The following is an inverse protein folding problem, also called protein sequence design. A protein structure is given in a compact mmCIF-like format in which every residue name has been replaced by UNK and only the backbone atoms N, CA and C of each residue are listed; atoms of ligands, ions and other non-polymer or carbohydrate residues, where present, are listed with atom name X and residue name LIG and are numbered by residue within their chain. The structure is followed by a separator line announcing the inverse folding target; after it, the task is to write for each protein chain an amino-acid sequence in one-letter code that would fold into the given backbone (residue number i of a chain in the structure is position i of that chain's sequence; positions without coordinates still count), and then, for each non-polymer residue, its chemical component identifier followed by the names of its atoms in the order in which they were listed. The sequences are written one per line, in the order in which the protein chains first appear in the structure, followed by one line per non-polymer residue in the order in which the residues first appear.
data_IF_499570321908
#
_entry.id   IF_499570321908
#
_cell.length_a   1.000
_cell.length_b   1.000
_cell.length_c   1.000
_cell.angle_alpha   90.00
_cell.angle_beta   90.00
_cell.angle_gamma   90.00
#
_symmetry.space_group_name_H-M   'P 1'
#
loop_
_entity.id
_entity.type
_entity.pdbx_description
1 polymer ?
#
# COMPACT_ATOMS: atom_id res chain seq x y z
N UNK A 1 -8.50 -1.96 -1.75
CA UNK A 1 -9.90 -2.01 -1.39
C UNK A 1 -11.10 -2.79 -1.36
N UNK A 2 -11.69 -2.08 -0.37
CA UNK A 2 -12.77 -2.95 -0.24
C UNK A 2 -13.58 -3.41 -0.91
N UNK A 3 -14.23 -4.74 -1.46
CA UNK A 3 -14.80 -4.99 -2.23
C UNK A 3 -14.19 -5.12 -3.93
N UNK A 4 -13.68 -4.16 -4.26
CA UNK A 4 -12.45 -3.94 -5.64
C UNK A 4 -11.20 -4.89 -5.54
N UNK A 5 -10.73 -4.65 -4.53
CA UNK A 5 -9.33 -5.13 -4.51
C UNK A 5 -9.35 -6.99 -4.60
N UNK A 6 -10.35 -7.32 -5.26
CA UNK A 6 -10.69 -8.65 -5.29
C UNK A 6 -9.47 -9.88 -6.33
N UNK A 7 -9.64 -10.58 -6.57
CA UNK A 7 -8.54 -11.07 -7.47
C UNK A 7 -8.64 -10.74 -9.25
N UNK A 8 -9.61 -10.54 -9.70
CA UNK A 8 -9.92 -9.85 -11.48
C UNK A 8 -9.25 -8.77 -10.92
N UNK A 9 -8.99 -8.38 -10.07
CA UNK A 9 -8.99 -6.54 -10.11
C UNK A 9 -7.28 -6.67 -10.31
N UNK A 10 -6.95 -7.08 -9.03
CA UNK A 10 -5.83 -7.06 -9.10
C UNK A 10 -4.74 -7.66 -10.23
N UNK A 11 -5.22 -9.22 -10.83
CA UNK A 11 -4.82 -9.20 -11.78
C UNK A 11 -4.87 -8.29 -13.27
N UNK A 12 -6.49 -7.58 -13.43
CA UNK A 12 -6.24 -6.94 -14.41
C UNK A 12 -5.00 -5.32 -14.22
N UNK A 13 -4.73 -5.00 -12.97
CA UNK A 13 -4.01 -4.23 -12.78
C UNK A 13 -2.71 -4.67 -12.73
N UNK A 14 -1.99 -5.62 -12.68
CA UNK A 14 -0.81 -6.41 -12.78
C UNK A 14 -0.63 -6.41 -14.28
N UNK A 15 -1.38 -7.14 -15.13
CA UNK A 15 -1.49 -7.23 -16.90
C UNK A 15 -1.14 -5.60 -17.44
N UNK A 16 -1.88 -4.46 -16.65
CA UNK A 16 -1.77 -3.25 -17.48
C UNK A 16 -0.53 -2.66 -16.68
N UNK A 17 0.19 -3.00 -15.75
CA UNK A 17 1.73 -2.42 -15.77
C UNK A 17 1.55 -1.75 -13.87
N UNK A 18 0.60 -2.24 -12.83
CA UNK A 18 1.23 -2.04 -11.96
C UNK A 18 1.77 -2.95 -10.97
N UNK A 19 2.78 -2.13 -10.46
CA UNK A 19 4.21 -3.16 -9.66
C UNK A 19 3.66 -3.90 -8.94
N UNK A 20 3.18 -3.52 -7.50
CA UNK A 20 2.51 -4.01 -6.74
C UNK A 20 0.90 -3.61 -6.70
N UNK A 21 0.09 -4.58 -6.02
CA UNK A 21 -1.21 -5.30 -6.01
C UNK A 21 -1.67 -5.15 -5.02
N UNK A 22 -2.85 -4.66 -3.48
CA UNK A 22 -2.53 -4.56 -2.48
C UNK A 22 -4.19 -5.40 -2.46
N UNK A 23 -4.44 -6.27 -1.10
CA UNK A 23 -5.70 -6.84 -1.44
C UNK A 23 -7.04 -6.10 -1.00
N UNK A 24 -8.14 -6.37 -0.93
CA UNK A 24 -8.84 -5.67 0.55
C UNK A 24 -8.12 -5.66 1.54
N UNK A 25 -8.94 -4.95 2.61
CA UNK A 25 -8.59 -5.18 3.57
C UNK A 25 -9.08 -5.98 4.55
N UNK A 26 -8.69 -7.48 4.59
CA UNK A 26 -9.09 -8.42 5.38
C UNK A 26 -8.68 -8.21 7.08
N UNK A 27 -10.06 -8.20 7.58
CA UNK A 27 -9.98 -8.65 9.11
C UNK A 27 -9.06 -9.74 9.88
N UNK A 28 -8.10 -9.46 10.62
CA UNK A 28 -7.23 -10.50 10.92
C UNK A 28 -7.93 -11.74 11.51
N UNK A 29 -9.10 -11.43 12.52
CA UNK A 29 -10.11 -12.79 12.53
C UNK A 29 -10.77 -13.79 11.46
N UNK A 30 -11.07 -13.04 10.30
CA UNK A 30 -11.23 -14.19 9.24
C UNK A 30 -9.89 -14.81 8.68
N UNK A 31 -8.79 -14.30 8.72
CA UNK A 31 -7.75 -15.18 8.42
C UNK A 31 -7.66 -16.44 9.29
N UNK A 32 -7.57 -15.78 10.83
CA UNK A 32 -7.94 -16.98 11.88
C UNK A 32 -9.01 -17.79 11.80
N UNK A 33 -9.93 -17.78 11.32
CA UNK A 33 -10.98 -18.62 10.85
C UNK A 33 -11.33 -19.23 9.13
N UNK A 34 -9.94 -18.63 8.45
CA UNK A 34 -9.87 -19.20 7.46
C UNK A 34 -8.69 -20.74 7.68
N UNK A 35 -8.80 -21.26 6.56
CA UNK A 35 -8.15 -22.44 6.18
C UNK A 35 -7.76 -22.33 4.57
N UNK A 36 -5.96 -22.85 4.39
CA UNK A 36 -5.47 -22.89 3.42
C UNK A 36 -5.61 -23.60 2.46
N UNK A 37 -6.39 -23.91 1.21
CA UNK A 37 -6.70 -24.67 0.29
C UNK A 37 -5.98 -24.68 -0.68
N UNK A 38 -5.87 -25.55 -1.91
CA UNK A 38 -4.71 -25.73 -2.91
C UNK A 38 -6.26 -26.13 -3.52
N UNK A 39 -6.75 -24.92 -4.64
CA UNK A 39 -7.28 -25.28 -5.81
C UNK A 39 -7.11 -25.32 -6.90
N UNK A 40 -7.02 -26.85 -7.09
CA UNK A 40 -6.00 -27.06 -8.63
C UNK A 40 -6.88 -26.98 -9.51
N UNK A 41 -8.22 -27.06 -9.74
CA UNK A 41 -8.96 -26.48 -10.95
C UNK A 41 -8.96 -25.21 -11.31
N UNK A 42 -8.69 -24.28 -10.89
CA UNK A 42 -8.52 -22.60 -11.07
C UNK A 42 -7.01 -22.28 -10.98
N UNK A 43 -5.84 -23.31 -10.36
CA UNK A 43 -4.78 -22.46 -10.34
C UNK A 43 -4.35 -21.69 -9.13
N UNK A 44 -5.31 -21.78 -8.09
CA UNK A 44 -5.24 -20.38 -7.50
C UNK A 44 -5.23 -21.22 -5.89
N UNK A 45 -5.14 -20.40 -4.77
CA UNK A 45 -4.37 -20.89 -3.15
C UNK A 45 -5.77 -20.06 -2.83
N UNK A 46 -6.68 -20.69 -2.04
CA UNK A 46 -8.00 -20.12 -1.65
C UNK A 46 -7.77 -20.31 -0.17
N UNK A 47 -8.09 -18.82 0.62
CA UNK A 47 -8.22 -18.95 2.24
C UNK A 47 -9.86 -19.31 1.93
N UNK A 48 -10.47 -20.21 2.69
CA UNK A 48 -11.57 -20.82 2.79
C UNK A 48 -11.88 -20.86 4.31
N UNK A 49 -12.92 -19.53 4.62
CA UNK A 49 -13.60 -19.49 5.81
C UNK A 49 -14.43 -21.15 6.40
N UNK A 50 -14.18 -21.48 7.07
CA UNK A 50 -14.04 -22.44 8.04
C UNK A 50 -15.58 -22.84 8.31
N UNK A 51 -16.41 -22.04 8.37
CA UNK A 51 -17.59 -21.57 9.09
C UNK A 51 -18.91 -22.02 7.86
N UNK A 52 -18.00 -21.03 7.11
CA UNK A 52 -19.63 -20.98 6.25
C UNK A 52 -19.12 -21.51 4.18
N UNK A 53 -18.03 -21.86 4.72
CA UNK A 53 -17.14 -21.88 3.24
C UNK A 53 -16.96 -21.08 1.81
N UNK A 54 -17.22 -19.73 2.72
CA UNK A 54 -16.63 -18.76 1.53
C UNK A 54 -15.37 -18.54 1.49
N UNK A 55 -14.96 -17.66 0.19
CA UNK A 55 -13.80 -17.16 0.15
C UNK A 55 -12.94 -16.14 0.78
N UNK A 56 -12.26 -15.95 1.71
CA UNK A 56 -11.79 -14.93 1.96
C UNK A 56 -10.79 -14.13 1.85
N UNK A 57 -9.76 -15.09 1.01
CA UNK A 57 -8.94 -14.57 -0.19
C UNK A 57 -8.85 -15.28 -1.34
N UNK A 58 -8.26 -15.16 -2.47
CA UNK A 58 -8.17 -15.91 -3.41
C UNK A 58 -6.90 -15.50 -4.16
N UNK A 59 -5.48 -16.36 -4.35
CA UNK A 59 -4.42 -15.50 -4.78
C UNK A 59 -4.31 -16.75 -6.29
N UNK A 60 -3.91 -16.36 -7.44
CA UNK A 60 -3.46 -16.94 -8.21
C UNK A 60 -2.06 -16.78 -8.29
N UNK A 61 -1.58 -18.14 -8.94
CA UNK A 61 0.04 -17.78 -9.29
C UNK A 61 0.74 -16.49 -9.55
N UNK A 62 -0.10 -16.11 -10.84
CA UNK A 62 0.63 -15.28 -11.85
C UNK A 62 0.96 -13.53 -10.75
N UNK A 63 -0.24 -13.37 -9.30
CA UNK A 63 0.06 -12.55 -8.67
C UNK A 63 1.18 -12.52 -7.11
N UNK A 64 1.36 -13.64 -7.12
CA UNK A 64 2.22 -14.34 -5.81
C UNK A 64 3.38 -13.12 -5.11
N UNK A 65 3.99 -13.20 -6.39
CA UNK A 65 5.49 -12.18 -6.27
C UNK A 65 4.86 -10.67 -6.39
N UNK A 66 3.88 -10.47 -6.48
CA UNK A 66 3.15 -8.72 -6.37
C UNK A 66 2.51 -8.57 -5.50
N UNK A 67 1.60 -9.62 -4.92
CA UNK A 67 0.53 -9.42 -4.01
C UNK A 67 1.25 -8.88 -2.41
N UNK A 68 0.39 -7.52 -2.33
CA UNK A 68 0.41 -6.94 -0.55
C UNK A 68 -0.97 -7.48 0.03
N UNK A 69 -0.59 -8.24 1.03
CA UNK A 69 -1.86 -8.36 2.26
C UNK A 69 -2.12 -6.86 3.19
N UNK A 70 -3.27 -6.97 2.82
CA UNK A 70 -3.45 -5.93 3.80
C UNK A 70 -4.36 -6.27 5.09
N UNK A 71 -3.93 -6.50 6.52
CA UNK A 71 -4.44 -6.48 7.39
C UNK A 71 -5.40 -5.32 7.99
N UNK A 72 -6.14 -5.79 8.92
CA UNK A 72 -6.86 -4.66 9.79
C UNK A 72 -7.14 -5.56 11.21
N UNK A 73 -6.16 -5.19 12.13
CA UNK A 73 -6.06 -5.49 13.20
C UNK A 73 -5.84 -4.48 14.26
N UNK A 74 -5.99 -4.31 15.75
CA UNK A 74 -6.08 -3.99 16.95
C UNK A 74 -5.04 -4.75 17.97
N UNK A 75 -4.64 -5.81 17.58
CA UNK A 75 -3.62 -6.83 18.94
C UNK A 75 -3.05 -6.91 18.40
N UNK A 76 -1.50 -7.45 18.73
CA UNK A 76 -0.46 -7.71 18.25
C UNK A 76 -0.63 -8.87 18.10
N UNK A 77 -0.55 -9.65 19.10
CA UNK A 77 -0.89 -11.81 19.01
C UNK A 77 -1.81 -12.07 18.31
N UNK A 78 -2.97 -11.34 17.72
CA UNK A 78 -3.93 -11.53 16.64
C UNK A 78 -3.49 -11.08 14.97
N UNK A 79 -2.90 -10.07 15.04
CA UNK A 79 -2.01 -9.50 14.13
C UNK A 79 -1.40 -10.67 13.41
N UNK A 80 -0.37 -11.70 14.59
CA UNK A 80 0.60 -12.00 14.16
C UNK A 80 0.29 -13.61 13.62
N UNK A 81 -0.61 -14.13 14.55
CA UNK A 81 -1.12 -15.49 14.13
C UNK A 81 -2.16 -15.04 12.93
N UNK A 82 -2.80 -13.98 12.33
CA UNK A 82 -3.27 -14.08 10.83
C UNK A 82 -2.10 -13.71 9.61
N UNK A 83 -1.19 -13.23 10.06
CA UNK A 83 0.13 -13.01 9.16
C UNK A 83 0.70 -14.46 8.97
N UNK A 84 1.42 -14.91 10.29
CA UNK A 84 1.37 -16.64 9.85
C UNK A 84 0.86 -17.65 8.83
N UNK A 85 -1.08 -17.38 8.85
CA UNK A 85 -1.27 -18.31 8.00
C UNK A 85 -1.19 -17.63 6.59
N UNK A 86 -0.61 -16.52 6.13
CA UNK A 86 -0.55 -15.78 4.83
C UNK A 86 0.87 -15.39 4.59
N UNK A 87 1.71 -15.28 5.01
CA UNK A 87 2.95 -15.31 4.60
C UNK A 87 3.73 -15.90 3.51
N UNK A 88 3.28 -17.28 3.74
CA UNK A 88 4.00 -17.53 2.42
C UNK A 88 3.12 -17.66 1.15
N UNK A 89 2.34 -17.19 0.65
CA UNK A 89 1.74 -16.92 -0.13
C UNK A 89 1.56 -15.39 -0.76
N UNK A 90 2.23 -14.64 -0.35
CA UNK A 90 2.07 -13.40 -0.61
C UNK A 90 3.44 -12.39 -0.54
N UNK A 91 3.23 -11.16 -1.09
CA UNK A 91 5.23 -10.85 -1.54
C UNK A 91 5.09 -10.11 0.06
N UNK A 92 4.24 -9.15 0.27
CA UNK A 92 4.10 -8.60 1.73
C UNK A 92 2.90 -8.26 2.49
N UNK A 93 3.15 -8.03 3.92
CA UNK A 93 1.99 -8.01 4.46
C UNK A 93 1.89 -6.18 4.97
N UNK A 94 0.51 -5.75 4.81
CA UNK A 94 0.37 -4.36 5.04
C UNK A 94 -0.67 -4.03 5.94
N UNK A 95 -0.27 -3.32 7.02
CA UNK A 95 -1.33 -3.05 8.49
C UNK A 95 -2.33 -1.64 7.92
N UNK A 96 -3.23 -2.11 7.82
CA UNK A 96 -4.17 -0.89 7.74
C UNK A 96 -4.22 0.01 9.11
N UNK A 97 -4.04 1.67 8.92
CA UNK A 97 -3.38 2.24 9.85
C UNK A 97 -4.66 3.66 9.05
N UNK A 98 -5.14 3.44 8.01
CA UNK A 98 -6.29 4.77 7.64
C UNK A 98 -7.54 4.11 7.45
N UNK A 99 -8.21 3.21 7.73
CA UNK A 99 -9.31 3.12 7.39
C UNK A 99 -10.40 3.75 8.28
N UNK A 100 -11.32 4.54 7.61
CA UNK A 100 -12.35 5.54 8.61
C UNK A 100 -13.93 5.34 8.79
N UNK A 101 -14.05 3.89 8.57
CA UNK A 101 -15.15 3.28 8.57
C UNK A 101 -15.58 2.91 10.18
N UNK A 102 -16.82 3.10 10.35
CA UNK A 102 -17.24 3.42 11.70
C UNK A 102 -16.81 1.58 12.05
N UNK A 103 -16.91 0.50 11.82
CA UNK A 103 -16.64 -1.20 12.10
C UNK A 103 -15.24 -0.91 12.47
N UNK A 104 -13.95 -0.24 11.95
CA UNK A 104 -12.98 -0.13 11.91
C UNK A 104 -12.75 0.12 12.91
N UNK A 105 -12.87 1.58 13.27
CA UNK A 105 -12.76 2.67 14.41
C UNK A 105 -12.65 1.98 15.55
N UNK A 106 -14.08 1.33 15.77
CA UNK A 106 -14.91 0.81 16.95
C UNK A 106 -14.05 -0.14 17.45
N UNK A 107 -13.71 -0.60 16.34
CA UNK A 107 -13.44 -2.62 16.87
C UNK A 107 -11.66 -1.63 17.00
N UNK A 108 -11.12 -0.83 17.02
CA UNK A 108 -9.68 -0.11 17.12
C UNK A 108 -9.00 -0.10 16.24
N UNK A 109 -9.39 -0.50 14.71
CA UNK A 109 -8.74 -0.83 13.57
C UNK A 109 -8.51 0.71 12.90
N UNK A 110 -8.20 0.28 11.73
CA UNK A 110 -7.72 1.46 10.71
C UNK A 110 -7.65 2.55 11.63
N UNK A 111 -8.13 4.52 11.05
CA UNK A 111 -7.82 5.06 11.48
C UNK A 111 -7.95 5.66 13.07
N UNK A 112 -8.48 4.11 14.16
CA UNK A 112 -8.38 4.36 15.66
C UNK A 112 -6.88 4.20 16.16
N UNK A 113 -6.36 3.47 15.11
CA UNK A 113 -4.95 3.47 15.75
C UNK A 113 -4.08 4.53 15.19
N UNK A 114 -4.69 5.77 14.79
CA UNK A 114 -3.84 6.80 14.82
C UNK A 114 -3.78 7.75 16.35
N UNK A 115 -4.54 7.28 17.23
CA UNK A 115 -4.79 7.48 18.21
C UNK A 115 -4.47 6.66 19.26
N UNK A 116 -3.76 5.69 18.84
CA UNK A 116 -3.10 4.73 19.97
C UNK A 116 -1.59 4.54 19.15
N UNK A 117 -1.14 5.20 19.52
CA UNK A 117 0.52 5.03 18.93
C UNK A 117 1.35 3.64 19.21
N UNK A 118 1.38 3.49 20.54
CA UNK A 118 1.86 2.71 21.23
C UNK A 118 1.48 1.15 20.37
N UNK A 119 -0.16 0.86 20.57
CA UNK A 119 -0.66 -0.24 20.20
C UNK A 119 -0.49 -0.45 18.62
N UNK A 120 -0.28 0.72 17.54
CA UNK A 120 0.19 0.92 16.42
C UNK A 120 1.94 -0.17 16.00
N UNK A 121 2.33 0.74 17.04
CA UNK A 121 4.09 0.64 17.05
C UNK A 121 4.28 -1.15 17.27
N UNK A 122 3.54 -1.47 18.76
CA UNK A 122 3.46 -3.24 19.40
C UNK A 122 2.72 -4.07 17.99
N UNK A 123 2.11 -3.33 17.48
CA UNK A 123 1.52 -4.58 16.48
C UNK A 123 2.62 -4.74 15.03
N UNK A 124 3.10 -2.89 14.25
CA UNK A 124 4.33 -3.34 13.42
C UNK A 124 5.51 -4.22 14.23
N UNK A 125 6.30 -4.04 15.46
CA UNK A 125 7.35 -4.93 15.70
C UNK A 125 6.85 -6.13 16.08
N UNK A 126 6.05 -6.62 16.29
CA UNK A 126 5.31 -8.42 17.03
C UNK A 126 5.67 -8.78 15.55
N UNK A 127 4.89 -8.13 14.44
CA UNK A 127 5.11 -8.53 12.88
C UNK A 127 6.80 -8.68 12.25
N UNK A 128 7.09 -7.18 12.29
CA UNK A 128 8.39 -7.62 11.72
C UNK A 128 9.19 -8.08 12.60
N UNK A 129 9.24 -8.36 13.58
CA UNK A 129 10.07 -9.55 13.89
C UNK A 129 10.04 -11.23 13.89
N UNK A 130 8.77 -11.37 13.69
CA UNK A 130 8.44 -12.91 13.47
C UNK A 130 8.12 -13.54 12.43
N UNK A 131 7.60 -12.46 11.22
CA UNK A 131 6.89 -12.60 9.79
C UNK A 131 8.23 -12.63 9.20
N UNK A 132 8.33 -13.75 7.82
CA UNK A 132 9.17 -13.87 7.11
C UNK A 132 8.73 -12.46 5.61
N UNK A 133 8.67 -12.24 5.45
CA UNK A 133 7.75 -11.46 4.27
C UNK A 133 8.40 -9.76 4.98
N UNK A 134 8.20 -9.16 3.89
CA UNK A 134 8.79 -7.37 4.72
C UNK A 134 6.76 -6.92 4.95
N UNK A 135 6.97 -5.59 6.44
CA UNK A 135 5.89 -5.48 6.89
C UNK A 135 5.56 -3.93 6.07
N UNK A 136 4.62 -3.29 5.84
CA UNK A 136 4.31 -2.25 5.46
C UNK A 136 3.04 -1.95 6.21
N UNK A 137 2.68 -0.59 6.26
CA UNK A 137 1.50 -0.15 6.85
C UNK A 137 0.91 1.20 6.35
N UNK A 138 -0.33 1.27 6.17
CA UNK A 138 -0.81 2.26 5.33
C UNK A 138 -1.69 3.43 6.19
N UNK A 139 -1.34 4.44 6.12
CA UNK A 139 -1.75 5.72 7.02
C UNK A 139 -2.51 6.59 6.72
N UNK A 140 -3.41 7.36 7.07
CA UNK A 140 -3.92 8.32 7.52
C UNK A 140 -3.23 9.80 7.96
N UNK A 141 -3.59 11.44 7.61
CA UNK A 141 -3.10 12.05 8.44
C UNK A 141 -3.55 12.75 9.51
N UNK A 142 -2.75 13.07 10.88
CA UNK A 142 -3.30 13.56 12.29
C UNK A 142 -3.46 14.83 11.77
N UNK A 143 -4.28 15.64 12.48
CA UNK A 143 -4.86 16.95 12.73
C UNK A 143 -3.70 17.89 12.07
N UNK A 144 -2.18 17.55 12.55
CA UNK A 144 -1.26 18.73 12.84
C UNK A 144 -0.09 18.17 12.00
N UNK A 145 0.69 18.24 11.33
CA UNK A 145 1.74 17.78 10.44
C UNK A 145 2.59 17.54 11.35
N UNK A 146 3.19 18.13 12.17
CA UNK A 146 4.35 17.53 12.82
C UNK A 146 4.06 16.37 13.98
N UNK A 147 2.79 16.21 13.96
CA UNK A 147 2.16 15.11 14.89
C UNK A 147 2.54 13.87 13.61
N UNK A 148 1.80 14.46 12.29
CA UNK A 148 2.22 13.18 11.35
C UNK A 148 3.33 12.60 10.75
N UNK A 149 4.34 13.52 11.16
CA UNK A 149 5.52 13.03 11.20
C UNK A 149 6.62 12.21 12.24
N UNK A 150 5.98 12.27 13.29
CA UNK A 150 6.52 12.01 14.39
C UNK A 150 5.93 10.62 14.56
N UNK A 151 4.39 9.87 13.88
CA UNK A 151 3.84 8.97 14.07
C UNK A 151 4.65 7.94 12.80
N UNK A 152 4.88 9.04 11.74
CA UNK A 152 5.70 7.93 10.72
C UNK A 152 7.00 7.76 10.92
N UNK A 153 7.73 7.99 11.84
CA UNK A 153 9.20 7.87 12.06
C UNK A 153 9.06 6.65 13.47
N UNK A 154 7.90 6.97 14.15
CA UNK A 154 7.43 5.93 15.08
C UNK A 154 6.93 4.25 14.57
N UNK A 155 6.48 4.33 13.28
CA UNK A 155 6.33 3.13 12.76
C UNK A 155 7.25 2.69 12.13
N UNK A 156 8.18 3.59 11.65
CA UNK A 156 9.45 3.19 10.43
C UNK A 156 10.38 2.79 11.96
N UNK A 157 10.31 3.02 13.07
CA UNK A 157 11.19 2.65 14.21
C UNK A 157 10.28 1.50 14.34
N UNK A 158 9.67 0.76 14.24
CA UNK A 158 9.17 -0.96 14.09
C UNK A 158 9.16 -1.59 13.31
N UNK A 159 10.46 -1.21 12.48
CA UNK A 159 10.93 -1.92 11.79
C UNK A 159 10.23 -2.12 10.17
N UNK A 160 9.03 -1.37 9.74
CA UNK A 160 8.78 -1.44 8.61
C UNK A 160 9.52 -1.31 7.28
N UNK A 161 9.64 -1.50 6.15
CA UNK A 161 10.07 -1.52 5.27
C UNK A 161 9.86 -0.56 3.85
N UNK A 162 8.37 -0.04 4.45
CA UNK A 162 8.11 1.31 3.27
C UNK A 162 5.96 1.43 4.14
N UNK A 163 6.32 3.27 4.01
CA UNK A 163 4.77 3.48 4.33
C UNK A 163 3.88 4.13 3.16
N UNK A 164 3.12 3.81 2.98
CA UNK A 164 1.68 4.27 2.22
C UNK A 164 0.97 5.70 2.99
N UNK A 165 0.95 6.40 2.58
CA UNK A 165 0.10 7.93 3.27
C UNK A 165 -1.00 8.37 2.07
N UNK A 166 -2.22 8.21 2.83
CA UNK A 166 -3.22 8.90 2.40
C UNK A 166 -3.37 10.46 2.79
N UNK A 167 -2.49 11.59 2.04
CA UNK A 167 -3.00 13.15 2.49
C UNK A 167 -4.26 13.48 2.77
N UNK A 168 -4.84 13.13 3.49
CA UNK A 168 -5.87 13.41 4.09
C UNK A 168 -6.65 13.01 5.38
N UNK A 169 -6.61 13.60 6.67
CA UNK A 169 -7.31 13.26 7.60
C UNK A 169 -8.15 12.58 7.83
N UNK A 170 -8.95 11.99 8.89
CA UNK A 170 -10.01 10.89 9.04
C UNK A 170 -11.25 11.67 9.07
N UNK A 171 -11.41 12.87 9.39
CA UNK A 171 -12.61 13.28 9.27
C UNK A 171 -12.96 13.74 8.11
N UNK A 172 -11.84 14.12 7.07
CA UNK A 172 -11.83 15.02 5.97
C UNK A 172 -12.90 13.58 4.93
N UNK A 173 -12.20 12.50 5.26
CA UNK A 173 -12.84 11.11 4.36
C UNK A 173 -12.04 11.12 3.01
N UNK A 174 -13.09 11.06 1.73
CA UNK A 174 -13.03 11.90 0.35
C UNK A 174 -13.40 13.07 0.14
N UNK A 175 -13.60 13.71 1.07
CA UNK A 175 -13.94 15.51 0.79
C UNK A 175 -12.59 16.41 0.89
N UNK A 176 -12.99 17.39 0.12
CA UNK A 176 -11.79 18.11 0.00
C UNK A 176 -10.83 17.98 -0.61
N UNK A 177 -9.70 18.73 -0.77
CA UNK A 177 -8.23 18.00 -1.95
C UNK A 177 -7.25 17.45 -1.24
N UNK A 178 -6.54 16.94 -1.36
CA UNK A 178 -5.55 15.82 -0.66
C UNK A 178 -4.21 16.69 -0.54
N UNK A 179 -3.90 16.69 0.52
CA UNK A 179 -2.49 17.46 1.06
C UNK A 179 -1.34 17.23 1.10
N UNK A 180 -0.85 16.91 -0.45
CA UNK A 180 0.25 16.40 -1.47
C UNK A 180 1.38 17.47 -0.44
N UNK A 181 1.52 18.39 0.02
CA UNK A 181 2.56 19.15 0.74
C UNK A 181 2.84 17.90 1.89
N UNK A 182 2.18 17.50 2.98
CA UNK A 182 2.89 16.88 3.80
C UNK A 182 3.41 15.69 3.55
N UNK A 183 3.34 14.95 2.21
CA UNK A 183 4.22 13.70 2.09
C UNK A 183 5.73 15.06 0.91
N UNK A 184 5.32 15.84 0.91
CA UNK A 184 6.92 16.48 0.29
C UNK A 184 7.88 16.72 1.70
N UNK A 185 6.52 17.45 3.35
CA UNK A 185 7.60 17.28 4.16
C UNK A 185 8.39 16.28 5.06
N UNK A 186 7.22 14.88 4.41
CA UNK A 186 8.07 13.60 4.97
C UNK A 186 8.93 13.24 4.22
N UNK A 187 9.66 13.73 2.63
CA UNK A 187 10.20 13.21 2.00
C UNK A 187 11.37 14.00 2.50
N UNK A 188 11.56 15.38 3.25
CA UNK A 188 12.39 16.17 3.24
C UNK A 188 12.81 15.87 4.65
N UNK A 189 12.27 15.20 5.53
CA UNK A 189 12.47 14.24 6.97
C UNK A 189 13.78 13.99 7.15
N UNK A 190 14.95 13.92 7.40
CA UNK A 190 16.15 13.53 7.16
C UNK A 190 15.95 12.21 8.51
N UNK A 191 15.13 12.61 9.36
CA UNK A 191 14.89 11.08 10.20
C UNK A 191 13.95 9.90 9.31
N UNK A 192 13.59 10.13 8.60
CA UNK A 192 12.37 9.65 7.52
C UNK A 192 12.77 8.80 6.46
N UNK A 193 13.51 7.83 6.66
CA UNK A 193 14.65 7.28 5.42
C UNK A 193 13.67 6.01 4.84
N UNK A 194 12.98 5.47 5.44
CA UNK A 194 12.15 4.14 4.91
C UNK A 194 11.56 5.03 3.40
N UNK A 195 11.10 4.33 2.15
CA UNK A 195 9.84 4.66 1.28
C UNK A 195 8.55 4.75 1.68
N UNK A 196 8.49 6.16 0.92
CA UNK A 196 7.51 6.80 1.23
C UNK A 196 6.39 6.75 -0.15
N UNK A 197 5.23 6.17 0.03
CA UNK A 197 4.20 5.79 -1.07
C UNK A 197 2.93 7.17 -0.92
N UNK A 198 2.77 7.74 -1.94
CA UNK A 198 1.84 8.70 -2.04
C UNK A 198 0.23 8.07 -2.29
N UNK A 199 -0.17 8.77 -1.31
CA UNK A 199 -2.16 8.35 -2.08
C UNK A 199 -3.28 9.73 -1.71
N UNK A 200 -3.37 10.08 -2.51
CA UNK A 200 -4.58 10.96 -3.14
C UNK A 200 -4.99 11.37 -4.57
N UNK A 201 -6.23 11.22 -4.62
CA UNK A 201 -6.68 12.34 -5.86
C UNK A 201 -5.78 12.49 -7.14
N UNK A 202 -4.95 11.24 -7.27
CA UNK A 202 -4.71 10.59 -8.54
C UNK A 202 -5.85 9.77 -9.35
N UNK A 203 -6.66 10.28 -10.70
CA UNK A 203 -7.06 9.68 -11.18
C UNK A 203 -6.51 10.16 -12.33
N UNK A 204 -5.44 10.28 -13.26
CA UNK A 204 -5.08 10.54 -14.37
C UNK A 204 -3.42 10.19 -14.39
N UNK A 205 -2.95 10.26 -16.20
CA UNK A 205 -1.35 9.85 -16.18
C UNK A 205 -0.86 11.38 -15.35
N UNK A 206 -1.79 12.55 -16.06
CA UNK A 206 -1.07 13.89 -15.16
C UNK A 206 -1.31 14.20 -13.72
N UNK A 207 -2.37 13.57 -13.31
CA UNK A 207 -2.17 13.38 -11.82
C UNK A 207 -1.08 12.72 -11.14
N UNK A 208 -0.64 11.61 -11.30
CA UNK A 208 0.40 10.97 -11.24
C UNK A 208 1.79 11.68 -11.47
N UNK A 209 1.82 11.83 -12.24
CA UNK A 209 3.04 12.77 -12.75
C UNK A 209 3.43 13.82 -12.15
N UNK A 210 2.23 14.85 -11.70
CA UNK A 210 2.24 15.97 -10.82
C UNK A 210 2.25 15.63 -9.28
N UNK A 211 1.28 14.18 -9.11
CA UNK A 211 2.00 13.98 -7.57
C UNK A 211 3.76 13.45 -7.48
N UNK A 212 3.87 12.72 -8.20
CA UNK A 212 5.70 12.68 -8.13
C UNK A 212 6.31 13.21 -8.19
N UNK A 213 6.03 14.26 -8.97
CA UNK A 213 6.52 15.94 -9.33
C UNK A 213 7.14 16.92 -8.08
N UNK A 214 5.65 16.66 -7.45
CA UNK A 214 5.60 17.73 -6.32
C UNK A 214 5.92 16.93 -5.27
N UNK A 215 5.55 15.72 -4.60
CA UNK A 215 5.83 15.10 -3.09
C UNK A 215 7.31 14.62 -3.06
N UNK A 216 8.36 14.41 -4.46
CA UNK A 216 8.95 13.53 -4.29
C UNK A 216 9.30 11.95 -3.84
N UNK A 217 7.61 11.52 -3.92
CA UNK A 217 7.43 10.25 -3.52
C UNK A 217 8.23 8.74 -3.87
N UNK A 218 8.17 7.97 -3.65
CA UNK A 218 8.82 6.78 -4.06
C UNK A 218 8.18 6.06 -4.62
N UNK A 219 6.73 6.09 -4.11
CA UNK A 219 5.81 5.50 -5.07
C UNK A 219 4.47 5.99 -5.08
N UNK A 220 3.70 5.78 -5.96
CA UNK A 220 2.45 6.06 -5.65
C UNK A 220 0.91 5.11 -5.38
N UNK A 221 0.26 4.99 -4.60
CA UNK A 221 -0.47 4.12 -4.26
C UNK A 221 -2.05 4.89 -5.31
N UNK A 222 -2.70 4.04 -6.53
CA UNK A 222 -3.91 4.54 -7.14
C UNK A 222 -4.83 3.68 -6.44
N UNK A 223 -5.99 4.19 -5.97
CA UNK A 223 -7.47 3.68 -5.26
C UNK A 223 -8.45 3.71 -6.73
N UNK A 224 -8.93 4.93 -6.45
CA UNK A 224 -10.06 5.49 -6.97
C UNK A 224 -9.75 5.57 -8.05
N UNK A 225 -8.99 6.47 -9.22
CA UNK A 225 -8.55 6.49 -10.51
C UNK A 225 -8.68 4.58 -11.04
N UNK A 226 -8.18 4.01 -10.43
CA UNK A 226 -7.89 2.36 -11.10
C UNK A 226 -8.97 2.14 -11.25
N UNK A 227 -9.87 2.25 -9.77
CA UNK A 227 -11.22 1.75 -10.25
C UNK A 227 -11.88 1.97 -11.46
N UNK A 228 -11.82 3.18 -12.00
CA UNK A 228 -12.25 3.99 -13.35
C UNK A 228 -11.89 3.51 -14.29
N UNK A 229 -10.95 2.99 -14.66
CA UNK A 229 -9.73 2.71 -15.34
C UNK A 229 -8.40 1.57 -14.61
N UNK A 230 -8.86 0.60 -14.77
CA UNK A 230 -7.43 -0.02 -14.15
C UNK A 230 -6.34 -0.05 -15.55
N UNK A 231 -6.80 0.37 -16.93
CA UNK A 231 -5.49 0.51 -18.08
C UNK A 231 -4.43 1.91 -17.52
N UNK A 232 -4.93 2.38 -16.51
CA UNK A 232 -3.98 3.88 -15.82
C UNK A 232 -2.48 3.89 -15.67
N UNK A 233 -2.25 2.63 -14.84
CA UNK A 233 -1.13 1.69 -15.23
C UNK A 233 -0.50 1.85 -15.92
N UNK A 234 -0.72 1.33 -17.35
CA UNK A 234 0.14 1.28 -18.18
C UNK A 234 0.29 2.53 -18.99
N UNK A 235 -0.57 3.69 -19.25
CA UNK A 235 -0.57 4.70 -19.64
C UNK A 235 0.50 5.67 -18.96
N UNK A 236 0.88 5.47 -17.70
CA UNK A 236 1.82 5.76 -16.53
C UNK A 236 3.05 5.38 -16.87
N UNK A 237 2.90 3.94 -16.94
CA UNK A 237 4.66 3.57 -17.15
C UNK A 237 5.14 3.60 -18.71
N UNK A 238 4.08 3.64 -19.74
CA UNK A 238 4.47 3.49 -21.53
C UNK A 238 4.79 5.28 -21.22
N UNK A 239 4.61 6.08 -20.56
CA UNK A 239 4.90 7.53 -20.38
C UNK A 239 6.19 8.03 -19.68
N UNK A 240 6.74 7.11 -18.46
CA UNK A 240 7.87 6.80 -18.07
C UNK A 240 8.99 6.66 -19.20
N UNK A 241 8.46 5.45 -19.64
CA UNK A 241 9.44 4.90 -20.59
C UNK A 241 9.61 5.71 -22.07
N UNK A 242 9.27 6.08 -22.50
CA UNK A 242 8.82 7.55 -23.42
C UNK A 242 9.97 8.75 -23.11
N UNK A 243 9.64 9.22 -21.52
CA UNK A 243 10.55 10.28 -21.04
C UNK A 243 11.88 9.89 -20.65
N UNK A 244 12.46 8.70 -20.49
CA UNK A 244 13.45 7.68 -19.80
C UNK A 244 14.09 7.85 -21.37
N UNK A 245 13.81 7.90 -22.25
CA UNK A 245 14.46 7.55 -23.40
C UNK A 245 14.80 8.64 -23.90
N UNK A 246 13.61 9.29 -24.02
CA UNK A 246 14.04 11.12 -24.65
C UNK A 246 15.04 11.56 -23.92
N UNK A 247 15.36 11.23 -22.56
CA UNK A 247 16.48 11.80 -21.45
C UNK A 247 17.60 11.46 -22.13
N UNK A 248 17.81 10.16 -22.37
CA UNK A 248 18.95 9.20 -22.69
C UNK A 248 19.52 9.39 -23.77
N UNK A 249 18.16 9.98 -24.84
CA UNK A 249 19.07 10.15 -26.13
C UNK A 249 19.23 11.95 -26.20
N UNK A 250 18.91 12.84 -24.99
CA UNK A 250 19.61 14.19 -24.73
C UNK A 250 21.22 13.70 -24.25
N UNK A 251 20.84 13.00 -23.61
CA UNK A 251 22.28 12.81 -22.39
C UNK A 251 23.43 12.27 -23.75
N UNK A 252 23.29 11.89 -24.66
CA UNK A 252 24.01 10.98 -25.88
C UNK A 252 24.69 12.32 -26.80
N UNK A 253 23.66 12.96 -26.48
CA UNK A 253 23.51 14.41 -27.66
C UNK A 253 24.53 14.90 -26.94
N UNK A 254 24.72 15.12 -25.55
CA UNK A 254 25.95 16.33 -24.65
C UNK A 254 26.97 15.61 -24.79
N UNK A 255 27.09 14.18 -24.49
CA UNK A 255 28.25 13.36 -24.39
C UNK A 255 28.76 13.51 -25.76
N UNK A 256 28.35 13.49 -26.92
CA UNK A 256 28.86 14.04 -28.21
C UNK A 256 29.56 15.16 -28.85
N UNK A 257 28.75 16.19 -27.56
CA UNK A 257 29.26 18.13 -27.61
C UNK A 257 30.01 17.75 -26.79
N UNK A 258 30.72 16.88 -25.48
CA UNK A 258 32.22 17.51 -24.88
C UNK A 258 33.27 16.09 -25.48
N UNK A 259 33.03 15.48 -26.37
CA UNK A 259 34.07 15.03 -27.04
C UNK A 259 34.79 15.85 -28.27
N UNK A 260 34.39 16.58 -28.62
CA UNK A 260 34.33 17.75 -30.07
C UNK A 260 35.00 18.53 -29.15
N UNK A 261 35.37 19.15 -28.17
CA UNK A 261 36.06 19.84 -27.45
C UNK A 261 37.74 19.61 -27.18
#
# INVERSE_FOLDING_TARGET
MVRVGLLPFRLLALRHGADLVYTEEIIDKKLLNAKRVVNQKLGTIDFVNKNDNSIVLRIAEEEKEFIVCQIGSSNPATALKAAKIIENDVESIDVNMGCPEHFSVHAGMGSGLLKRPKTARSILEELTKNVSVPISCKVRLLPKLKDSLNFMKLMQSAGIHQIGVHSRTREEMSRGFAHWSTILEAKQDPELTIPVLASGDCFSVKDAFELRRYTQCDGILIARGACHNPYIFNDIKSKWDEVAREFNETQTVSELYDEHK
#
